data_IF_501278911167
#
_entry.id   IF_501278911167
#
_cell.length_a   1.000
_cell.length_b   1.000
_cell.length_c   1.000
_cell.angle_alpha   90.00
_cell.angle_beta   90.00
_cell.angle_gamma   90.00
#
_symmetry.space_group_name_H-M   'P 1'
#
loop_
_entity.id
_entity.type
_entity.pdbx_description
1 polymer ?
#
# COMPACT_ATOMS: atom_id res chain seq x y z
N UNK A 1 -0.36 -22.37 21.70
CA UNK A 1 -0.22 -21.22 22.84
C UNK A 1 -1.85 -19.91 22.38
N UNK A 2 -2.22 -19.38 22.74
CA UNK A 2 -3.70 -18.66 22.57
C UNK A 2 -2.87 -17.55 21.92
N UNK A 3 -3.54 -16.77 20.72
CA UNK A 3 -3.45 -15.52 20.49
C UNK A 3 -3.21 -14.22 20.91
N UNK A 4 -3.57 -14.77 22.06
CA UNK A 4 -3.28 -13.54 23.35
C UNK A 4 -1.96 -13.44 24.34
N UNK A 5 -1.69 -14.87 24.29
CA UNK A 5 0.02 -14.77 24.56
C UNK A 5 0.84 -14.51 23.53
N UNK A 6 0.37 -14.93 22.15
CA UNK A 6 1.60 -14.84 21.36
C UNK A 6 1.93 -13.69 20.91
N UNK A 7 0.46 -12.43 20.96
CA UNK A 7 0.32 -10.74 20.90
C UNK A 7 1.00 -10.56 22.10
N UNK A 8 1.11 -10.73 23.04
CA UNK A 8 2.01 -10.32 24.55
C UNK A 8 3.32 -10.50 23.90
N UNK A 9 4.03 -11.64 24.30
CA UNK A 9 5.25 -12.14 23.62
C UNK A 9 6.13 -10.73 22.18
N UNK A 10 4.77 -11.18 21.19
CA UNK A 10 5.29 -9.92 20.05
C UNK A 10 5.53 -8.75 20.39
N UNK A 11 4.66 -8.35 21.29
CA UNK A 11 4.68 -6.63 21.82
C UNK A 11 6.03 -6.45 22.92
N UNK A 12 6.10 -7.79 23.81
CA UNK A 12 7.53 -7.54 24.76
C UNK A 12 8.75 -7.44 23.85
N UNK A 13 8.79 -8.45 22.79
CA UNK A 13 10.35 -8.61 21.81
C UNK A 13 10.55 -7.21 21.26
N UNK A 14 9.36 -6.14 20.37
CA UNK A 14 9.36 -4.98 19.94
C UNK A 14 9.45 -3.74 20.37
N UNK A 15 8.40 -3.89 21.36
CA UNK A 15 8.41 -2.40 22.01
C UNK A 15 8.35 -2.63 23.39
N UNK A 16 8.89 -3.37 24.32
CA UNK A 16 8.99 -3.55 25.85
C UNK A 16 8.12 -3.85 26.45
N UNK A 17 8.37 -3.88 27.78
CA UNK A 17 7.65 -4.32 28.82
C UNK A 17 6.50 -3.33 29.18
N UNK A 18 7.44 -2.04 29.51
CA UNK A 18 6.11 -0.85 29.49
C UNK A 18 5.06 -0.39 28.69
N UNK A 19 5.60 -0.94 27.36
CA UNK A 19 4.18 -0.59 26.48
C UNK A 19 3.45 -2.09 26.17
N UNK A 20 3.99 -3.33 26.64
CA UNK A 20 2.91 -4.49 27.08
C UNK A 20 2.30 -3.43 28.03
N UNK A 21 2.50 -3.46 29.18
CA UNK A 21 1.80 -2.90 30.34
C UNK A 21 0.55 -2.03 29.84
N UNK A 22 1.20 -0.74 29.41
CA UNK A 22 0.24 0.34 28.53
C UNK A 22 -0.77 -0.11 27.72
N UNK A 23 -0.57 -1.74 26.95
CA UNK A 23 -1.64 -1.65 26.00
C UNK A 23 -2.49 -2.71 26.69
N UNK A 24 -2.38 -3.63 27.52
CA UNK A 24 -2.53 -4.33 28.39
C UNK A 24 -3.72 -2.96 29.38
N UNK A 25 -3.79 -1.79 29.70
CA UNK A 25 -4.28 -1.18 30.66
C UNK A 25 -5.24 -0.09 29.55
N UNK A 26 -4.82 0.13 28.25
CA UNK A 26 -5.78 0.58 27.10
C UNK A 26 -6.77 -0.31 27.28
N UNK A 27 -6.93 -1.65 26.52
CA UNK A 27 -7.25 -2.66 26.24
C UNK A 27 -8.11 -2.97 27.76
N UNK A 28 -8.32 -3.12 28.78
CA UNK A 28 -9.31 -2.88 29.88
C UNK A 28 -9.94 -2.16 30.17
N UNK A 29 -9.33 -0.87 30.21
CA UNK A 29 -9.44 0.37 30.61
C UNK A 29 -10.11 1.32 29.84
N UNK A 30 -9.31 1.27 28.71
CA UNK A 30 -9.71 2.11 27.51
C UNK A 30 -8.98 3.19 27.43
N UNK A 31 -7.90 3.50 28.34
CA UNK A 31 -6.92 4.83 28.78
C UNK A 31 -6.07 4.30 27.86
N UNK A 32 -5.77 5.59 26.24
CA UNK A 32 -4.92 5.36 25.73
C UNK A 32 -3.89 6.21 26.34
N UNK A 33 -2.32 5.66 25.42
CA UNK A 33 -0.50 6.20 26.22
C UNK A 33 -0.22 6.61 24.37
N UNK A 34 0.93 7.14 25.19
CA UNK A 34 1.83 8.06 24.11
C UNK A 34 2.76 6.66 23.68
N UNK A 35 3.42 6.30 22.86
CA UNK A 35 4.63 5.38 22.48
C UNK A 35 5.41 6.13 21.70
N UNK A 36 6.49 6.49 21.94
CA UNK A 36 7.41 8.01 21.58
C UNK A 36 6.93 8.81 21.10
N UNK A 37 6.06 9.23 21.84
CA UNK A 37 5.70 10.69 21.14
C UNK A 37 4.11 10.41 20.68
N UNK A 38 3.90 9.18 19.68
CA UNK A 38 3.05 8.40 18.57
C UNK A 38 1.83 8.20 19.45
N UNK A 39 0.69 8.56 19.62
CA UNK A 39 -0.95 8.50 20.12
C UNK A 39 -1.27 6.76 19.90
N UNK A 40 -1.18 6.09 21.05
CA UNK A 40 -1.97 4.57 20.73
C UNK A 40 -3.15 5.04 21.36
N UNK A 41 -4.43 5.05 20.40
CA UNK A 41 -5.68 5.08 20.94
C UNK A 41 -6.44 3.98 20.56
N UNK A 42 -5.93 3.36 19.53
CA UNK A 42 -7.12 2.35 19.02
C UNK A 42 -6.02 0.95 18.56
N UNK A 43 -6.74 -0.12 18.55
CA UNK A 43 -6.04 -1.33 18.27
C UNK A 43 -5.39 -1.78 17.11
N UNK A 44 -5.53 -0.73 16.03
CA UNK A 44 -4.53 -0.19 14.54
C UNK A 44 -3.65 0.46 14.54
N UNK A 45 -3.60 1.64 15.23
CA UNK A 45 -1.97 2.21 16.19
C UNK A 45 -1.12 1.16 16.65
N UNK A 46 -1.68 0.50 17.35
CA UNK A 46 -0.82 -0.46 17.87
C UNK A 46 -0.14 -0.90 17.23
N UNK A 47 -1.09 -1.99 16.72
CA UNK A 47 -0.97 -3.18 15.64
C UNK A 47 0.63 -2.18 14.18
N UNK A 48 0.36 -1.55 13.67
CA UNK A 48 1.08 -0.18 12.71
C UNK A 48 2.25 -0.36 13.70
N UNK A 49 2.52 -0.37 14.89
CA UNK A 49 3.48 0.52 15.38
C UNK A 49 4.34 -1.12 15.74
N UNK A 50 3.62 -1.79 16.28
CA UNK A 50 4.24 -3.40 16.62
C UNK A 50 5.04 -3.62 16.12
N UNK A 51 4.44 -3.94 14.71
CA UNK A 51 4.74 -4.44 13.45
C UNK A 51 5.78 -3.99 12.53
N UNK A 52 5.67 -2.54 12.62
CA UNK A 52 6.93 -1.68 11.80
C UNK A 52 8.22 -2.49 13.10
N UNK A 53 8.21 -1.99 14.25
CA UNK A 53 9.35 -2.43 15.03
C UNK A 53 9.30 -4.12 15.03
N UNK A 54 8.59 -4.82 14.81
CA UNK A 54 9.04 -6.39 14.96
C UNK A 54 10.10 -6.18 13.50
N UNK A 55 9.62 -5.24 12.55
CA UNK A 55 10.86 -5.95 11.56
C UNK A 55 11.86 -4.84 11.21
N UNK A 56 12.35 -3.93 12.79
CA UNK A 56 13.40 -3.11 12.72
C UNK A 56 13.33 -1.39 12.04
N UNK A 57 11.90 -1.74 11.56
CA UNK A 57 11.50 -0.38 11.00
C UNK A 57 11.95 0.87 12.55
N UNK A 58 12.02 2.07 11.86
CA UNK A 58 12.35 3.09 12.74
C UNK A 58 10.77 3.77 12.60
N UNK A 59 9.74 3.89 13.82
CA UNK A 59 8.24 4.79 13.70
C UNK A 59 9.16 5.96 14.60
N UNK A 60 8.19 7.17 13.57
CA UNK A 60 8.82 8.36 14.49
C UNK A 60 7.24 9.53 13.96
N UNK A 61 7.31 10.67 14.77
CA UNK A 61 6.35 11.24 14.88
C UNK A 61 6.64 12.99 14.18
N UNK A 62 6.02 13.72 13.81
CA UNK A 62 6.56 15.12 13.19
C UNK A 62 5.39 15.79 13.12
N UNK A 63 4.61 16.83 13.83
CA UNK A 63 3.61 17.62 13.91
C UNK A 63 2.28 16.26 14.14
N UNK A 64 1.48 16.52 13.21
CA UNK A 64 0.30 15.61 13.02
C UNK A 64 0.29 14.31 12.45
N UNK A 65 1.80 14.25 11.73
CA UNK A 65 2.41 12.83 10.83
C UNK A 65 2.73 11.84 11.95
N UNK A 66 2.52 10.63 11.13
CA UNK A 66 3.65 9.80 11.62
C UNK A 66 4.28 9.54 10.17
N UNK A 67 5.51 8.74 10.63
CA UNK A 67 6.42 8.34 9.47
C UNK A 67 7.11 6.86 9.98
N UNK A 68 6.86 5.90 8.89
CA UNK A 68 7.76 4.48 9.27
C UNK A 68 8.89 5.02 8.33
N UNK A 69 10.05 4.44 8.82
CA UNK A 69 11.27 4.83 7.42
C UNK A 69 11.84 3.29 7.62
N UNK A 70 11.21 2.76 6.41
CA UNK A 70 11.97 1.09 5.82
C UNK A 70 13.16 1.38 5.00
N UNK A 71 14.01 0.04 4.58
CA UNK A 71 15.28 -0.13 3.87
C UNK A 71 14.33 0.85 2.40
N UNK A 72 13.61 0.66 2.14
CA UNK A 72 13.15 1.26 0.72
C UNK A 72 12.51 2.22 0.84
N UNK A 73 11.88 3.25 2.04
CA UNK A 73 11.33 4.30 1.63
C UNK A 73 10.96 4.81 3.18
N UNK A 74 10.67 6.04 3.24
CA UNK A 74 9.61 6.79 4.24
C UNK A 74 8.33 6.58 3.89
N UNK A 75 7.49 6.62 4.53
CA UNK A 75 6.06 6.48 4.35
C UNK A 75 5.04 7.47 5.54
N UNK A 76 5.09 8.36 5.26
CA UNK A 76 4.48 9.05 6.31
C UNK A 76 2.73 9.74 6.09
N UNK A 77 1.84 9.19 7.08
CA UNK A 77 0.58 9.28 6.69
C UNK A 77 -0.19 10.88 7.99
N UNK A 78 -0.96 11.15 7.91
CA UNK A 78 -1.55 11.52 9.43
C UNK A 78 -2.03 10.60 10.28
N UNK A 79 -1.79 11.08 11.83
CA UNK A 79 -2.26 10.30 12.70
C UNK A 79 -3.44 9.55 12.76
N UNK A 80 -4.28 10.58 11.79
CA UNK A 80 -5.93 9.92 11.68
C UNK A 80 -5.97 9.24 10.50
N UNK A 81 -5.02 8.82 9.94
CA UNK A 81 -5.18 7.96 9.07
C UNK A 81 -3.99 6.83 9.14
N UNK A 82 -3.33 6.39 10.31
CA UNK A 82 -2.39 5.64 10.39
C UNK A 82 -3.00 4.08 10.29
N UNK A 83 -4.11 3.63 9.96
CA UNK A 83 -4.03 2.55 9.15
C UNK A 83 -3.63 2.00 8.21
N UNK A 84 -3.56 3.60 7.28
CA UNK A 84 -2.65 3.57 6.22
C UNK A 84 -1.65 2.57 5.97
N UNK A 85 -1.02 3.05 6.84
CA UNK A 85 0.88 2.08 6.86
C UNK A 85 0.69 0.59 7.61
N UNK A 86 -0.64 0.26 7.44
CA UNK A 86 -0.93 -1.23 7.63
C UNK A 86 -0.07 -2.26 6.58
N UNK A 87 -0.14 -1.65 5.29
CA UNK A 87 0.01 -2.25 3.86
C UNK A 87 1.86 -2.99 4.42
N UNK A 88 2.71 -1.75 5.39
CA UNK A 88 3.72 -2.27 5.85
C UNK A 88 3.96 -2.96 6.95
N UNK A 89 2.90 -3.65 7.23
CA UNK A 89 2.87 -5.14 7.94
C UNK A 89 3.12 -6.60 6.90
N UNK A 90 2.21 -6.14 5.81
CA UNK A 90 3.01 -7.32 4.87
C UNK A 90 4.88 -7.21 4.77
N UNK A 91 5.14 -8.22 4.21
CA UNK A 91 6.44 -8.76 3.72
C UNK A 91 6.44 -8.22 2.16
N UNK A 92 6.47 -7.20 1.97
CA UNK A 92 6.40 -6.84 0.38
C UNK A 92 7.54 -7.15 0.06
N UNK A 93 8.84 -7.64 0.73
CA UNK A 93 10.01 -8.07 0.10
C UNK A 93 9.97 -9.58 -0.41
N UNK A 94 8.90 -10.24 0.76
CA UNK A 94 8.77 -12.02 0.27
C UNK A 94 7.67 -12.21 -0.55
N UNK A 95 6.79 -11.08 -1.12
CA UNK A 95 5.96 -11.18 -2.19
C UNK A 95 6.41 -10.97 -3.20
N UNK A 96 7.51 -9.72 -3.61
CA UNK A 96 7.91 -9.15 -4.49
C UNK A 96 9.41 -9.11 -4.30
N UNK A 97 9.77 -9.29 -3.44
CA UNK A 97 11.79 -9.40 -3.49
C UNK A 97 12.02 -10.19 -4.90
N UNK A 98 11.55 -11.25 -5.60
CA UNK A 98 12.13 -12.40 -6.37
C UNK A 98 11.70 -11.85 -7.83
N UNK A 99 11.27 -10.76 -8.05
CA UNK A 99 11.28 -10.19 -9.28
C UNK A 99 12.68 -8.90 -9.23
N UNK A 100 13.51 -9.44 -10.45
CA UNK A 100 14.43 -8.40 -10.62
C UNK A 100 13.76 -7.08 -11.73
N UNK A 101 13.86 -6.11 -11.26
CA UNK A 101 13.64 -4.54 -11.81
C UNK A 101 14.67 -3.51 -12.01
N UNK A 102 15.81 -4.34 -11.87
CA UNK A 102 16.97 -3.82 -12.39
C UNK A 102 16.36 -2.65 -14.10
N UNK A 103 16.60 -1.77 -13.80
CA UNK A 103 16.41 -1.09 -15.21
C UNK A 103 15.13 -1.25 -15.81
N UNK A 104 14.17 -1.36 -15.07
CA UNK A 104 12.97 -1.73 -15.13
C UNK A 104 12.12 -0.68 -15.88
N UNK A 105 10.73 -1.07 -16.58
CA UNK A 105 9.60 -0.39 -16.69
C UNK A 105 8.66 -0.80 -16.12
N UNK A 106 8.26 -0.52 -15.26
CA UNK A 106 6.91 -0.53 -13.65
C UNK A 106 5.59 -0.49 -14.13
N UNK A 107 4.96 -1.07 -14.33
CA UNK A 107 3.60 -0.84 -14.06
C UNK A 107 2.79 -1.14 -12.26
N UNK A 108 2.42 -0.67 -11.70
CA UNK A 108 2.00 -0.26 -10.52
C UNK A 108 0.44 0.15 -10.44
N UNK A 109 -0.26 -1.11 -9.97
CA UNK A 109 -1.56 -1.12 -10.41
C UNK A 109 -2.47 -1.57 -9.16
N UNK A 110 -2.81 -0.64 -8.35
CA UNK A 110 -3.23 -0.30 -6.91
C UNK A 110 -1.78 -0.22 -6.27
N UNK A 111 -1.22 1.10 -6.21
CA UNK A 111 -0.15 1.22 -5.66
C UNK A 111 -0.59 2.12 -4.24
N UNK A 112 -1.31 1.69 -3.91
CA UNK A 112 -2.00 2.78 -2.68
C UNK A 112 -1.13 3.95 -2.04
N UNK A 113 -0.27 3.99 -0.90
CA UNK A 113 0.55 4.70 -0.40
C UNK A 113 1.88 5.28 -1.06
N UNK A 114 2.09 4.15 -1.93
CA UNK A 114 3.01 4.16 -2.86
C UNK A 114 4.47 3.15 -2.17
N UNK A 115 3.91 1.98 -1.48
CA UNK A 115 4.88 1.10 -0.77
C UNK A 115 5.24 0.62 -1.64
N UNK A 116 4.60 -0.26 -2.87
CA UNK A 116 5.40 -1.20 -3.71
C UNK A 116 6.24 -0.49 -4.79
N UNK A 117 5.80 0.83 -5.28
CA UNK A 117 6.31 1.62 -6.09
C UNK A 117 7.43 2.25 -5.78
N UNK A 118 8.11 2.31 -4.09
CA UNK A 118 9.14 2.70 -3.68
C UNK A 118 10.08 1.78 -3.38
N UNK A 119 9.78 0.29 -3.17
CA UNK A 119 10.34 -0.63 -3.05
C UNK A 119 10.89 -1.13 -4.92
N UNK A 120 10.13 -1.05 -5.66
CA UNK A 120 10.34 -1.21 -6.78
C UNK A 120 11.76 -0.76 -7.48
N UNK A 121 11.77 0.76 -6.65
CA UNK A 121 12.39 1.92 -7.33
C UNK A 121 13.80 1.75 -6.27
N UNK A 122 13.55 0.93 -5.31
CA UNK A 122 15.23 0.69 -4.39
C UNK A 122 15.45 -0.09 -4.84
N UNK A 123 14.60 -1.67 -5.92
CA UNK A 123 15.46 -2.71 -6.18
C UNK A 123 16.37 -2.26 -7.80
N UNK A 124 15.58 -1.08 -7.91
CA UNK A 124 16.65 -0.22 -9.24
C UNK A 124 15.71 -0.33 -10.59
N UNK A 125 14.00 -0.28 -10.41
CA UNK A 125 13.51 -0.01 -11.41
C UNK A 125 13.59 1.70 -12.19
N UNK A 126 13.73 1.77 -13.62
CA UNK A 126 14.30 2.97 -14.18
C UNK A 126 13.03 3.94 -13.76
N UNK A 127 11.86 3.42 -13.94
CA UNK A 127 10.80 4.10 -13.86
C UNK A 127 9.12 3.42 -13.94
N UNK A 128 8.64 3.80 -12.70
CA UNK A 128 7.09 2.88 -12.08
C UNK A 128 5.92 4.01 -12.48
N UNK A 129 5.23 3.57 -13.08
CA UNK A 129 3.76 4.22 -13.35
C UNK A 129 2.72 3.84 -12.63
N UNK A 130 2.40 4.26 -11.30
CA UNK A 130 1.53 4.25 -10.33
C UNK A 130 0.46 4.43 -10.39
N UNK A 131 -0.72 3.43 -11.00
CA UNK A 131 -1.85 3.98 -10.85
C UNK A 131 -2.72 3.44 -8.90
N UNK A 132 -3.41 4.63 -8.52
CA UNK A 132 -4.38 4.59 -7.61
C UNK A 132 -5.75 5.03 -7.45
N UNK A 133 -6.95 4.83 -7.61
CA UNK A 133 -8.40 5.71 -8.29
C UNK A 133 -8.51 6.03 -6.84
N UNK A 134 -8.13 5.47 -5.41
CA UNK A 134 -8.83 6.11 -4.10
C UNK A 134 -8.21 7.45 -4.16
N UNK A 135 -8.49 8.63 -3.76
CA UNK A 135 -8.15 9.96 -3.94
C UNK A 135 -7.44 10.02 -2.68
N UNK A 136 -8.07 9.27 -1.49
CA UNK A 136 -7.20 9.87 0.12
C UNK A 136 -5.61 8.88 -0.20
N UNK A 137 -5.75 7.63 -0.79
CA UNK A 137 -4.55 7.11 -1.26
C UNK A 137 -3.33 8.10 -1.92
N UNK A 138 -4.46 7.89 -3.13
CA UNK A 138 -3.43 8.52 -4.18
C UNK A 138 -2.66 10.25 -3.37
N UNK A 139 -3.79 10.88 -2.51
CA UNK A 139 -2.86 12.00 -2.20
C UNK A 139 -1.18 11.37 -1.00
N UNK A 140 -1.26 10.69 -0.29
CA UNK A 140 -0.75 9.73 0.51
C UNK A 140 0.47 9.31 -0.55
N UNK A 141 0.34 8.52 -1.63
CA UNK A 141 1.18 8.20 -2.74
C UNK A 141 2.04 9.54 -3.60
N UNK A 142 1.25 10.44 -3.24
CA UNK A 142 2.03 11.98 -4.30
C UNK A 142 3.19 12.38 -2.62
N UNK A 143 2.28 12.49 -1.43
CA UNK A 143 3.33 12.68 -0.31
C UNK A 143 4.87 11.78 -0.44
N UNK A 144 4.45 10.81 -0.73
CA UNK A 144 5.66 9.44 -0.10
C UNK A 144 6.33 9.81 -1.43
N UNK A 145 5.94 9.51 -2.79
CA UNK A 145 6.98 9.70 -3.51
C UNK A 145 8.11 11.03 -3.94
N UNK A 146 7.52 12.33 -3.11
CA UNK A 146 8.18 13.76 -2.97
C UNK A 146 8.74 13.29 -1.40
N UNK A 147 8.56 13.04 -0.67
CA UNK A 147 9.33 12.68 0.68
C UNK A 147 10.85 12.01 0.12
N UNK A 148 10.28 11.04 -0.85
CA UNK A 148 11.45 10.02 -1.18
C UNK A 148 12.44 10.60 -2.36
N UNK A 149 11.96 11.40 -2.71
CA UNK A 149 12.39 12.33 -4.00
C UNK A 149 12.70 11.53 -5.04
N UNK A 150 11.12 11.06 -5.33
CA UNK A 150 11.23 10.12 -6.99
C UNK A 150 10.54 10.43 -7.59
N UNK A 151 9.52 11.56 -7.85
CA UNK A 151 9.14 11.85 -8.48
C UNK A 151 9.33 12.26 -9.95
N UNK A 152 10.78 11.83 -10.32
CA UNK A 152 11.01 12.05 -11.54
C UNK A 152 11.19 10.38 -12.16
N UNK A 153 11.05 9.59 -11.12
CA UNK A 153 11.67 8.21 -11.45
C UNK A 153 9.81 6.99 -11.01
N UNK A 154 8.86 7.60 -10.28
CA UNK A 154 7.39 7.01 -10.25
C UNK A 154 6.49 8.47 -10.74
N UNK A 155 5.71 7.97 -11.39
CA UNK A 155 4.71 8.78 -12.61
C UNK A 155 3.28 8.14 -12.05
N UNK A 156 2.70 8.94 -11.33
CA UNK A 156 1.45 8.61 -10.11
C UNK A 156 0.54 9.27 -11.68
N UNK A 157 -0.56 8.21 -11.22
CA UNK A 157 -1.99 8.33 -11.83
C UNK A 157 -3.59 8.19 -10.93
N UNK A 158 -4.13 9.46 -10.59
CA UNK A 158 -5.21 9.12 -10.34
C UNK A 158 -6.33 8.44 -10.78
N UNK A 159 -6.36 7.13 -11.57
CA UNK A 159 -7.28 6.40 -11.91
C UNK A 159 -6.68 5.22 -11.64
N UNK A 160 -7.88 4.05 -11.53
CA UNK A 160 -7.40 2.55 -11.72
C UNK A 160 -7.53 1.94 -12.78
N UNK A 161 -7.39 0.71 -13.06
CA UNK A 161 -8.39 0.36 -14.21
C UNK A 161 -9.19 -0.62 -14.10
N UNK A 162 -10.01 -1.10 -15.38
CA UNK A 162 -11.34 -2.11 -15.35
C UNK A 162 -11.79 -2.54 -16.70
N UNK A 163 -12.60 -3.38 -16.97
CA UNK A 163 -12.86 -3.43 -18.06
C UNK A 163 -13.39 -2.30 -19.34
N UNK A 164 -13.56 -1.11 -19.22
CA UNK A 164 -13.59 0.23 -19.61
C UNK A 164 -13.51 1.25 -19.01
N UNK A 165 -13.08 2.45 -19.59
CA UNK A 165 -13.23 3.57 -18.99
C UNK A 165 -14.60 4.11 -18.36
N UNK A 166 -14.69 4.17 -17.13
CA UNK A 166 -15.59 4.73 -16.73
C UNK A 166 -15.49 5.44 -15.20
N UNK A 167 -16.87 5.72 -14.54
CA UNK A 167 -16.86 5.95 -12.99
C UNK A 167 -17.29 4.82 -12.35
N UNK A 168 -16.72 4.29 -11.03
CA UNK A 168 -17.50 3.05 -10.31
C UNK A 168 -17.31 3.84 -9.02
N UNK A 169 -18.37 3.30 -7.88
CA UNK A 169 -18.86 3.69 -7.10
C UNK A 169 -18.20 2.01 -6.01
N UNK A 170 -17.16 2.92 -4.64
CA UNK A 170 -17.20 0.94 -4.12
C UNK A 170 -17.25 1.54 -2.70
N UNK A 171 -17.79 0.63 -1.25
CA UNK A 171 -17.20 0.90 0.00
C UNK A 171 -15.82 1.17 0.23
N UNK A 172 -15.71 1.84 0.51
CA UNK A 172 -14.36 2.64 1.42
C UNK A 172 -14.78 2.20 3.27
N UNK A 173 -13.73 1.00 3.80
CA UNK A 173 -13.74 1.09 4.99
C UNK A 173 -12.41 1.76 5.47
N UNK A 174 -12.42 2.96 5.54
CA UNK A 174 -11.30 4.14 6.08
C UNK A 174 -9.83 4.11 6.87
N UNK A 175 -10.18 2.48 7.50
CA UNK A 175 -9.31 2.18 8.76
C UNK A 175 -8.54 1.01 7.83
N UNK A 176 -8.47 0.40 6.96
CA UNK A 176 -8.26 -1.30 6.36
C UNK A 176 -8.33 -0.42 4.79
N UNK A 177 -6.99 -1.06 4.24
CA UNK A 177 -6.53 -1.29 2.64
C UNK A 177 -7.47 -1.66 2.03
N UNK A 178 -8.61 -2.29 2.35
CA UNK A 178 -9.64 -2.74 1.00
C UNK A 178 -11.14 -2.19 0.80
N UNK A 179 -11.58 -1.99 -0.78
CA UNK A 179 -12.61 -1.77 -0.90
C UNK A 179 -13.64 -2.98 -0.63
N UNK A 180 -14.71 -2.45 -0.48
CA UNK A 180 -15.84 -3.61 -0.02
C UNK A 180 -17.54 -3.00 -0.79
N UNK A 181 -17.57 -3.93 -0.79
CA UNK A 181 -19.69 -3.71 -1.31
C UNK A 181 -20.46 -3.44 -0.30
N UNK A 182 -19.77 -3.64 0.58
CA UNK A 182 -21.29 -3.79 2.23
C UNK A 182 -20.46 -2.44 2.71
N UNK A 183 -19.70 -1.66 2.32
CA UNK A 183 -19.08 -0.15 3.57
C UNK A 183 -20.37 0.71 3.44
N UNK A 184 -20.44 1.17 4.68
CA UNK A 184 -21.29 2.31 4.53
C UNK A 184 -20.91 3.73 4.25
N UNK A 185 -19.53 3.69 3.51
CA UNK A 185 -18.78 4.97 3.04
C UNK A 185 -19.00 4.63 1.65
N UNK A 186 -19.31 5.09 0.66
CA UNK A 186 -18.96 4.74 -0.91
C UNK A 186 -18.18 6.02 -1.02
N UNK A 187 -16.82 5.36 -2.14
CA UNK A 187 -15.95 6.32 -2.64
C UNK A 187 -16.20 6.56 -3.87
N UNK A 188 -15.79 7.33 -4.87
CA UNK A 188 -15.74 7.52 -6.63
C UNK A 188 -14.80 7.24 -6.90
N UNK A 189 -14.40 5.85 -7.89
CA UNK A 189 -13.20 5.54 -8.45
C UNK A 189 -13.21 5.63 -10.04
N UNK A 190 -12.19 6.82 -10.87
CA UNK A 190 -12.47 7.03 -11.83
C UNK A 190 -11.23 5.63 -12.58
N UNK A 191 -11.53 4.91 -12.98
CA UNK A 191 -10.90 3.97 -14.03
C UNK A 191 -11.16 4.29 -15.33
N UNK A 192 -9.87 3.67 -16.40
CA UNK A 192 -9.78 3.11 -17.51
C UNK A 192 -9.30 1.74 -18.18
N UNK A 193 -9.59 1.50 -19.51
CA UNK A 193 -9.47 0.21 -19.84
C UNK A 193 -8.12 0.12 -19.71
N UNK A 194 -7.55 -1.40 -19.31
CA UNK A 194 -6.03 -1.81 -18.92
C UNK A 194 -5.27 -1.70 -20.53
N UNK A 195 -5.88 -2.32 -21.34
CA UNK A 195 -5.49 -2.47 -23.02
C UNK A 195 -4.80 -0.94 -23.14
N UNK A 196 -5.92 0.15 -22.73
CA UNK A 196 -5.26 1.54 -23.25
C UNK A 196 -4.08 2.16 -22.34
N UNK A 197 -4.15 1.42 -21.08
CA UNK A 197 -2.90 2.25 -19.94
C UNK A 197 -1.53 1.34 -20.79
N UNK A 198 -1.68 0.21 -21.07
CA UNK A 198 -0.44 -0.74 -21.38
C UNK A 198 -0.07 -0.28 -23.04
N UNK A 199 -0.94 0.37 -23.86
CA UNK A 199 -0.56 1.18 -24.86
C UNK A 199 0.00 2.38 -24.47
N UNK A 200 -0.60 3.07 -23.73
CA UNK A 200 -0.33 4.80 -23.84
C UNK A 200 1.34 4.30 -22.92
N UNK A 201 1.80 3.77 -21.86
CA UNK A 201 3.07 3.17 -21.59
C UNK A 201 3.71 2.70 -22.47
N UNK A 202 3.83 1.75 -23.64
CA UNK A 202 4.33 1.11 -24.36
C UNK A 202 4.83 2.19 -25.41
N UNK A 203 4.06 3.10 -25.90
CA UNK A 203 3.92 4.04 -27.37
C UNK A 203 5.40 4.94 -26.27
N UNK A 204 4.89 4.82 -24.99
CA UNK A 204 5.99 6.23 -24.21
C UNK A 204 7.37 5.34 -24.57
N UNK A 205 7.49 4.89 -23.47
CA UNK A 205 8.65 3.88 -23.22
C UNK A 205 9.47 2.76 -24.34
N UNK A 206 8.65 2.13 -25.29
CA UNK A 206 9.00 1.27 -25.77
C UNK A 206 9.33 -0.21 -25.45
N UNK A 207 8.76 -0.18 -24.06
CA UNK A 207 8.51 -1.60 -23.18
C UNK A 207 8.17 -1.27 -21.73
N UNK A 208 7.59 -3.10 -21.65
CA UNK A 208 7.03 -2.87 -20.37
C UNK A 208 7.18 -4.01 -20.01
N UNK A 209 8.22 -3.97 -18.42
CA UNK A 209 9.20 -5.31 -17.63
C UNK A 209 8.12 -5.57 -17.00
N UNK A 210 7.26 -5.31 -16.47
CA UNK A 210 7.13 -5.38 -15.61
C UNK A 210 5.25 -5.06 -15.08
N UNK A 211 4.42 -5.77 -15.09
CA UNK A 211 2.98 -5.21 -13.93
C UNK A 211 2.55 -6.05 -12.93
N UNK A 212 2.56 -5.20 -12.14
CA UNK A 212 2.09 -5.78 -10.52
C UNK A 212 0.43 -5.32 -10.55
N UNK A 213 -0.49 -6.19 -9.99
CA UNK A 213 -1.55 -5.98 -9.93
C UNK A 213 -2.15 -6.70 -9.10
N UNK A 214 -2.49 -5.61 -7.52
CA UNK A 214 -3.18 -5.67 -6.29
C UNK A 214 -4.42 -4.76 -6.12
N UNK A 215 -5.25 -4.72 -6.44
CA UNK A 215 -6.26 -3.71 -6.81
C UNK A 215 -7.90 -4.22 -6.42
N UNK A 216 -7.77 -5.04 -5.36
CA UNK A 216 -8.94 -5.36 -4.64
C UNK A 216 -9.90 -5.74 -5.62
N UNK A 217 -9.83 -5.96 -6.53
CA UNK A 217 -11.03 -6.71 -7.77
C UNK A 217 -10.56 -6.56 -9.02
N UNK A 218 -9.89 -5.14 -9.40
CA UNK A 218 -9.41 -4.95 -10.53
C UNK A 218 -8.81 -5.68 -11.70
N UNK A 219 -8.63 -7.08 -10.82
CA UNK A 219 -6.85 -7.96 -11.88
C UNK A 219 -8.06 -8.70 -12.82
N UNK A 220 -9.06 -9.13 -12.47
CA UNK A 220 -10.14 -9.81 -13.68
C UNK A 220 -10.18 -9.08 -14.93
N UNK A 221 -10.22 -7.75 -14.68
CA UNK A 221 -10.02 -6.89 -16.10
C UNK A 221 -8.58 -7.11 -17.20
N UNK A 222 -7.82 -7.89 -17.09
CA UNK A 222 -6.74 -8.51 -17.58
C UNK A 222 -7.61 -9.73 -18.62
N UNK A 223 -8.88 -10.14 -18.62
CA UNK A 223 -9.67 -11.18 -19.40
C UNK A 223 -10.40 -10.03 -20.17
N UNK A 224 -10.56 -9.16 -20.51
CA UNK A 224 -10.95 -8.22 -21.42
C UNK A 224 -10.18 -7.66 -22.25
N UNK A 225 -8.35 -7.67 -22.05
CA UNK A 225 -7.55 -7.23 -23.32
C UNK A 225 -7.46 -8.75 -24.57
N UNK A 226 -6.81 -7.65 -25.49
CA UNK A 226 -6.59 -8.26 -26.72
C UNK A 226 -5.28 -9.19 -26.11
N UNK A 227 -5.39 -10.19 -26.88
CA UNK A 227 -4.04 -11.16 -27.25
C UNK A 227 -2.70 -10.34 -27.59
N UNK A 228 -2.46 -9.11 -28.43
CA UNK A 228 -1.66 -8.17 -28.85
C UNK A 228 -1.22 -7.31 -27.60
N UNK A 229 -2.47 -6.81 -26.64
CA UNK A 229 -1.62 -5.87 -25.51
C UNK A 229 -1.47 -6.85 -24.47
N UNK A 230 -1.61 -7.94 -24.46
CA UNK A 230 -1.42 -8.75 -23.48
C UNK A 230 0.45 -9.14 -23.66
N UNK A 231 0.74 -9.16 -24.39
CA UNK A 231 1.92 -9.84 -25.64
C UNK A 231 3.41 -8.32 -24.93
N UNK A 232 2.50 -6.67 -24.75
CA UNK A 232 3.19 -5.84 -24.50
C UNK A 232 4.07 -6.35 -23.14
N UNK A 233 3.84 -6.77 -22.32
CA UNK A 233 4.30 -6.87 -21.12
C UNK A 233 5.03 -8.10 -21.03
N UNK A 234 6.26 -7.66 -20.51
CA UNK A 234 7.46 -9.63 -20.16
C UNK A 234 6.71 -9.90 -18.90
N UNK A 235 6.62 -9.11 -18.11
CA UNK A 235 6.03 -10.31 -16.73
C UNK A 235 4.45 -9.70 -15.79
N UNK A 236 3.94 -10.75 -15.97
CA UNK A 236 2.80 -9.90 -14.59
C UNK A 236 3.23 -10.68 -13.17
N UNK A 237 3.07 -9.74 -12.03
CA UNK A 237 2.41 -10.33 -10.88
C UNK A 237 1.42 -9.58 -10.37
N UNK A 238 0.05 -11.05 -10.02
CA UNK A 238 -1.08 -10.69 -10.01
C UNK A 238 -1.64 -10.83 -8.74
N UNK A 239 -1.58 -10.43 -7.23
CA UNK A 239 -3.01 -11.16 -6.67
C UNK A 239 -4.20 -10.98 -6.71
N UNK A 240 -5.20 -12.52 -6.64
CA UNK A 240 -6.35 -12.35 -7.44
C UNK A 240 -7.33 -12.39 -5.77
N UNK A 241 -7.54 -11.51 -6.03
CA UNK A 241 -9.00 -11.29 -5.09
C UNK A 241 -10.46 -11.66 -4.73
N UNK A 242 -10.63 -12.99 -4.34
CA UNK A 242 -12.06 -13.23 -4.92
C UNK A 242 -13.29 -12.62 -4.65
N UNK A 243 -14.28 -13.32 -4.53
CA UNK A 243 -15.83 -12.16 -4.86
C UNK A 243 -16.34 -12.24 -3.61
N UNK A 244 -15.23 -11.53 -2.45
CA UNK A 244 -15.65 -10.85 -1.27
C UNK A 244 -15.69 -10.17 -1.44
N UNK A 245 -15.27 -9.06 -2.35
CA UNK A 245 -14.62 -7.37 -2.10
C UNK A 245 -16.32 -7.36 -2.73
#
# INVERSE_FOLDING_TARGET
>A
MSSLMRDALLTLKSMGFNALFREILRRVFGVGYRYRGIPVNSNIAFRVIRNALLRNYNVYSSGSEITIQTPFGEFSVDVADIGLLGVLSESLEDMYGFVDVKDAIVIDIGASIGDTALLFIFKGAYRVYALEPVDKHYHYLLKNISRNKVMDRVIPFNHGVWFRETVLSAGYEGLATGLRTSAETLVTLRVKHIGDILREVFEREGRIDLVKMDCEGCEYSLLSISSEDIKLVKQYIIEIHGSEI
#
